data_IF_762620167302
#
_entry.id   IF_762620167302
#
_cell.length_a   1.000
_cell.length_b   1.000
_cell.length_c   1.000
_cell.angle_alpha   90.00
_cell.angle_beta   90.00
_cell.angle_gamma   90.00
#
_symmetry.space_group_name_H-M   'P 1'
#
loop_
_entity.id
_entity.type
_entity.pdbx_description
1 polymer ?
#
# COMPACT_ATOMS: atom_id res chain seq x y z
N UNK A 1 -19.81 36.34 4.85
CA UNK A 1 -20.09 35.19 3.48
C UNK A 1 -19.15 34.31 4.32
N UNK A 2 -19.38 33.39 4.62
CA UNK A 2 -18.60 32.27 5.27
C UNK A 2 -18.69 31.40 4.11
N UNK A 3 -16.82 31.19 3.64
CA UNK A 3 -16.51 29.85 2.65
C UNK A 3 -17.62 28.59 2.51
N UNK A 4 -17.91 28.37 1.45
CA UNK A 4 -18.80 27.25 1.53
C UNK A 4 -17.65 26.60 2.05
N UNK A 5 -18.12 25.39 3.32
CA UNK A 5 -17.39 24.28 3.51
C UNK A 5 -17.32 22.77 2.63
N UNK A 6 -15.79 22.67 2.53
CA UNK A 6 -15.65 21.62 0.89
C UNK A 6 -16.69 20.71 1.67
N UNK A 7 -17.69 19.90 0.80
CA UNK A 7 -18.69 18.88 1.02
C UNK A 7 -17.79 17.68 0.55
N UNK A 8 -16.76 17.99 -0.07
CA UNK A 8 -15.68 16.62 -1.12
C UNK A 8 -15.68 15.44 -0.07
N UNK A 9 -16.07 14.49 -0.75
CA UNK A 9 -15.84 12.91 0.12
C UNK A 9 -14.09 12.55 -0.68
N UNK A 10 -13.13 12.30 0.28
CA UNK A 10 -11.92 11.46 -0.53
C UNK A 10 -11.82 10.08 -0.34
N UNK A 11 -11.26 9.36 -0.76
CA UNK A 11 -11.19 8.09 -0.60
C UNK A 11 -9.97 7.56 -0.82
N UNK A 12 -9.45 6.82 -0.20
CA UNK A 12 -8.22 5.97 -0.07
C UNK A 12 -8.44 4.35 -0.70
N UNK A 13 -7.01 4.03 -1.65
CA UNK A 13 -7.48 2.58 -2.40
C UNK A 13 -5.88 1.69 -1.85
N UNK A 14 -6.38 0.48 -2.07
CA UNK A 14 -5.32 -0.43 -2.51
C UNK A 14 -5.35 -1.25 -3.71
N UNK A 15 -4.85 -1.28 -4.90
CA UNK A 15 -4.96 -1.66 -6.31
C UNK A 15 -4.01 -3.04 -6.11
N UNK A 16 -4.48 -4.32 -6.06
CA UNK A 16 -3.16 -5.05 -6.43
C UNK A 16 -3.19 -5.64 -7.80
N UNK A 17 -3.78 -4.77 -8.73
CA UNK A 17 -3.80 -5.63 -9.95
C UNK A 17 -2.70 -5.34 -11.29
N UNK A 18 -2.35 -6.29 -11.49
CA UNK A 18 -0.79 -6.24 -12.72
C UNK A 18 -1.07 -5.33 -13.52
N UNK A 19 -0.72 -3.86 -14.03
CA UNK A 19 -0.99 -3.93 -15.56
C UNK A 19 0.40 -3.07 -16.07
N UNK A 20 0.02 -3.25 -17.38
CA UNK A 20 1.41 -2.94 -18.02
C UNK A 20 1.00 -2.37 -19.52
N UNK A 21 0.96 -0.81 -19.37
CA UNK A 21 0.75 -0.04 -21.10
C UNK A 21 1.91 -0.33 -22.27
N UNK A 22 1.35 -1.49 -23.35
CA UNK A 22 2.05 -1.59 -23.88
C UNK A 22 2.43 -0.51 -24.93
N UNK A 23 1.10 0.16 -25.34
CA UNK A 23 1.19 1.53 -26.32
C UNK A 23 0.06 2.41 -25.59
N UNK A 24 0.03 3.63 -26.64
CA UNK A 24 -1.29 4.39 -26.44
C UNK A 24 -2.05 3.86 -26.86
N UNK A 25 -3.60 3.65 -26.03
CA UNK A 25 -4.52 2.96 -25.67
C UNK A 25 -4.73 1.15 -26.03
N UNK A 26 -3.22 0.64 -25.84
CA UNK A 26 -3.29 -0.98 -25.74
C UNK A 26 -2.43 -1.26 -24.29
N UNK A 27 -3.43 -1.69 -23.48
CA UNK A 27 -3.21 -1.82 -21.96
C UNK A 27 -3.57 -3.48 -21.77
N UNK A 28 -2.17 -3.96 -21.30
CA UNK A 28 -2.68 -5.45 -20.96
C UNK A 28 -3.26 -5.53 -19.61
N UNK A 29 -4.18 -6.14 -19.03
CA UNK A 29 -4.34 -6.47 -17.39
C UNK A 29 -3.19 -8.05 -17.27
N UNK A 30 -2.34 -7.97 -16.53
CA UNK A 30 -1.25 -9.11 -16.52
C UNK A 30 -1.57 -9.66 -15.76
N UNK A 31 -1.98 -8.98 -14.73
CA UNK A 31 -2.36 -9.89 -13.58
C UNK A 31 -3.54 -9.52 -12.69
N UNK A 32 -4.98 -10.00 -12.72
CA UNK A 32 -6.30 -9.94 -11.80
C UNK A 32 -5.79 -10.09 -10.55
N UNK A 33 -6.63 -9.39 -9.83
CA UNK A 33 -6.01 -9.72 -8.39
C UNK A 33 -7.01 -8.78 -7.33
N UNK A 34 -7.31 -7.94 -6.77
CA UNK A 34 -8.32 -7.21 -5.77
C UNK A 34 -8.12 -5.76 -6.03
N UNK A 35 -8.90 -5.02 -5.35
CA UNK A 35 -9.29 -3.94 -5.00
C UNK A 35 -10.02 -3.63 -3.91
N UNK A 36 -8.69 -3.02 -2.98
CA UNK A 36 -9.30 -2.11 -1.95
C UNK A 36 -9.50 -0.89 -1.79
N UNK A 37 -11.25 -0.01 -1.37
CA UNK A 37 -11.52 1.26 -1.18
C UNK A 37 -11.94 1.70 -0.26
N UNK A 38 -11.68 2.48 0.21
CA UNK A 38 -12.80 3.52 1.90
C UNK A 38 -12.56 4.19 1.56
N UNK A 39 -13.78 5.34 2.45
CA UNK A 39 -13.71 7.21 2.33
C UNK A 39 -12.11 7.15 3.66
N UNK A 40 -11.90 8.34 3.17
CA UNK A 40 -11.03 9.09 4.80
C UNK A 40 -12.15 10.16 5.36
N UNK A 41 -11.23 9.81 6.44
CA UNK A 41 -12.58 10.33 7.59
C UNK A 41 -12.57 12.06 7.09
N UNK A 42 -13.61 12.52 7.18
CA UNK A 42 -13.84 14.47 7.36
C UNK A 42 -13.69 14.85 9.08
N UNK A 43 -12.55 15.51 9.32
CA UNK A 43 -12.28 15.63 10.60
C UNK A 43 -11.82 14.77 11.64
N UNK A 44 -11.88 15.36 13.04
CA UNK A 44 -11.28 14.10 14.18
C UNK A 44 -12.75 12.81 14.26
N UNK A 45 -13.79 13.08 13.74
CA UNK A 45 -14.50 12.17 14.10
C UNK A 45 -14.30 10.68 13.78
N UNK A 46 -14.33 9.63 14.15
CA UNK A 46 -14.12 8.45 13.65
C UNK A 46 -15.87 7.71 12.91
N UNK A 47 -16.74 8.52 13.16
CA UNK A 47 -17.88 8.33 12.77
C UNK A 47 -18.73 9.15 12.10
N UNK A 48 -18.03 8.09 10.58
CA UNK A 48 -18.49 9.00 9.29
C UNK A 48 -19.86 8.52 8.78
N UNK A 49 -20.95 9.20 8.80
CA UNK A 49 -21.87 8.77 8.22
C UNK A 49 -21.72 9.12 6.53
N UNK A 50 -21.58 7.83 5.78
CA UNK A 50 -21.48 8.21 4.53
C UNK A 50 -22.82 8.70 3.94
N UNK A 51 -22.03 9.73 2.75
CA UNK A 51 -22.86 10.26 2.06
C UNK A 51 -23.96 9.75 1.17
N UNK A 52 -25.09 9.34 0.65
CA UNK A 52 -25.91 8.97 -0.55
C UNK A 52 -24.68 8.66 -1.65
N UNK A 53 -24.14 9.68 -1.96
CA UNK A 53 -22.99 9.64 -3.23
C UNK A 53 -22.44 8.96 -2.80
N UNK A 54 -21.51 8.73 -1.33
CA UNK A 54 -20.50 8.04 -1.76
C UNK A 54 -20.54 6.36 -1.29
N UNK A 55 -21.90 6.35 -0.94
CA UNK A 55 -22.56 4.86 -0.70
C UNK A 55 -22.47 4.07 -2.25
N UNK A 56 -23.35 5.33 -2.89
CA UNK A 56 -23.71 4.61 -4.66
C UNK A 56 -22.08 4.54 -5.37
N UNK A 57 -21.30 5.20 -5.38
CA UNK A 57 -19.76 4.86 -5.20
C UNK A 57 -19.36 4.02 -5.25
N UNK A 58 -19.25 3.69 -3.47
CA UNK A 58 -18.56 2.45 -3.12
C UNK A 58 -19.35 0.80 -3.87
N UNK A 59 -21.00 0.95 -3.94
CA UNK A 59 -21.96 0.42 -4.32
C UNK A 59 -21.66 -0.38 -5.90
N UNK A 60 -21.43 1.35 -6.92
CA UNK A 60 -21.14 0.84 -8.42
C UNK A 60 -19.88 -0.34 -8.55
N UNK A 61 -18.75 0.63 -7.70
CA UNK A 61 -17.12 -0.39 -7.70
C UNK A 61 -17.47 -1.51 -7.72
N UNK A 62 -17.86 -1.96 -6.31
CA UNK A 62 -18.13 -3.48 -6.35
C UNK A 62 -18.59 -4.22 -7.02
N UNK A 63 -19.62 -3.81 -7.45
CA UNK A 63 -20.43 -4.61 -8.80
C UNK A 63 -20.02 -4.58 -9.69
N UNK A 64 -18.56 -4.43 -11.03
CA UNK A 64 -17.83 -4.06 -11.40
C UNK A 64 -16.96 -5.52 -11.40
N UNK A 65 -16.90 -6.85 -11.95
CA UNK A 65 -16.33 -8.00 -11.04
C UNK A 65 -15.14 -7.79 -11.75
N UNK A 66 -14.61 -6.93 -13.12
CA UNK A 66 -12.99 -7.06 -13.18
C UNK A 66 -12.23 -6.41 -12.55
N UNK A 67 -13.01 -5.40 -11.66
CA UNK A 67 -12.15 -4.88 -10.38
C UNK A 67 -11.72 -5.52 -9.05
N UNK A 68 -12.84 -6.53 -8.90
CA UNK A 68 -12.85 -7.41 -8.22
C UNK A 68 -12.72 -6.67 -6.78
N UNK A 69 -13.34 -5.53 -6.18
CA UNK A 69 -13.54 -4.00 -5.33
C UNK A 69 -14.06 -4.25 -4.38
N UNK A 70 -13.37 -4.84 -2.85
CA UNK A 70 -14.39 -4.34 -1.43
C UNK A 70 -14.25 -3.32 -0.49
N UNK A 71 -15.12 -2.63 -0.23
CA UNK A 71 -15.07 -1.48 0.36
C UNK A 71 -14.57 -1.85 2.27
N UNK A 72 -13.49 -0.98 2.54
CA UNK A 72 -13.66 -1.49 4.21
C UNK A 72 -13.65 -0.06 4.81
N UNK A 73 -13.84 -0.07 6.13
CA UNK A 73 -13.99 1.39 7.18
C UNK A 73 -11.87 2.13 6.57
N UNK A 74 -11.64 3.18 7.20
CA UNK A 74 -10.58 4.05 6.96
C UNK A 74 -9.40 3.09 7.66
N UNK A 75 -9.35 2.76 8.78
CA UNK A 75 -8.22 2.07 9.48
C UNK A 75 -8.12 0.63 8.91
N UNK A 76 -9.11 0.11 8.32
CA UNK A 76 -8.97 -0.89 7.59
C UNK A 76 -7.70 -0.98 5.90
N UNK A 77 -8.29 0.18 5.98
CA UNK A 77 -7.84 0.38 4.48
C UNK A 77 -5.92 0.98 4.66
N UNK A 78 -6.41 1.70 6.21
CA UNK A 78 -5.06 2.37 6.59
C UNK A 78 -3.98 1.16 6.71
N UNK A 79 -4.32 0.25 7.38
CA UNK A 79 -3.62 -1.37 7.54
C UNK A 79 -3.08 -2.44 6.35
N UNK A 80 -4.16 -2.16 5.18
CA UNK A 80 -3.49 -2.50 4.17
C UNK A 80 -2.72 -1.64 3.50
N UNK A 81 -2.89 -0.57 3.37
CA UNK A 81 -1.81 0.55 2.95
C UNK A 81 -0.19 0.25 2.96
N UNK A 82 -0.33 0.31 4.65
CA UNK A 82 0.82 -0.17 5.51
C UNK A 82 1.64 -1.23 4.87
N UNK A 83 0.62 -2.06 4.86
CA UNK A 83 1.41 -3.73 4.48
C UNK A 83 1.52 -3.96 2.96
N UNK A 84 1.48 -3.49 2.02
CA UNK A 84 1.38 -3.03 0.76
C UNK A 84 2.77 -1.62 0.97
N UNK A 85 2.78 -0.93 1.48
CA UNK A 85 3.83 -0.51 1.41
C UNK A 85 5.23 -0.65 1.92
N UNK A 86 4.96 -1.61 3.04
CA UNK A 86 6.02 -2.45 3.73
C UNK A 86 6.18 -3.33 2.43
N UNK A 87 5.56 -4.16 1.66
CA UNK A 87 6.18 -4.88 0.60
C UNK A 87 7.22 -4.16 -0.50
N UNK A 88 6.63 -3.11 -0.79
CA UNK A 88 7.16 -2.10 -1.52
C UNK A 88 8.57 -1.60 -1.32
N UNK A 89 8.44 -1.09 -0.02
CA UNK A 89 9.34 -0.41 0.56
C UNK A 89 10.81 -1.80 0.91
N UNK A 90 10.19 -2.94 1.02
CA UNK A 90 11.52 -3.88 1.15
C UNK A 90 11.75 -4.06 -0.26
N UNK A 91 10.96 -4.90 -1.68
CA UNK A 91 11.26 -4.72 -2.52
C UNK A 91 11.19 -4.15 -3.64
N UNK A 92 10.77 -3.21 -3.68
CA UNK A 92 11.18 -1.94 -4.94
C UNK A 92 12.71 -1.76 -4.91
N UNK A 93 12.83 -1.30 -3.87
CA UNK A 93 14.67 -0.50 -3.92
C UNK A 93 15.55 -1.50 -3.68
N UNK A 94 15.13 -2.47 -3.16
CA UNK A 94 16.77 -3.92 -3.29
C UNK A 94 16.35 -4.64 -4.29
N UNK A 95 15.35 -5.31 -5.22
CA UNK A 95 15.83 -5.54 -6.54
C UNK A 95 16.02 -4.42 -7.51
N UNK A 96 15.83 -3.20 -7.43
CA UNK A 96 16.25 -2.18 -8.49
C UNK A 96 18.26 -2.09 -8.59
N UNK A 97 18.66 -2.28 -7.11
CA UNK A 97 19.96 -2.26 -6.70
C UNK A 97 20.64 -3.16 -7.10
N UNK A 98 19.77 -4.32 -6.98
CA UNK A 98 20.38 -5.94 -7.21
C UNK A 98 20.43 -6.06 -8.99
N UNK A 99 19.53 -5.09 -9.49
CA UNK A 99 18.91 -5.24 -11.19
C UNK A 99 18.55 -6.79 -11.32
N UNK A 100 17.42 -7.44 -9.84
CA UNK A 100 17.28 -8.64 -10.06
C UNK A 100 15.92 -8.64 -10.12
N UNK A 101 14.88 -9.82 -10.18
CA UNK A 101 13.88 -10.53 -9.67
C UNK A 101 13.32 -10.87 -8.42
N UNK A 102 12.14 -10.98 -7.19
CA UNK A 102 11.92 -10.81 -6.38
C UNK A 102 12.53 -12.09 -5.70
N UNK A 103 13.24 -13.25 -6.50
CA UNK A 103 13.84 -14.09 -6.36
C UNK A 103 15.28 -13.87 -5.58
N UNK A 104 15.80 -12.81 -5.62
CA UNK A 104 16.95 -11.79 -4.96
C UNK A 104 16.65 -12.25 -3.61
N UNK A 105 15.57 -11.99 -2.79
CA UNK A 105 15.20 -12.05 -1.17
C UNK A 105 15.93 -13.18 -0.55
N UNK A 106 15.98 -14.80 -1.21
CA UNK A 106 16.13 -15.50 -0.67
C UNK A 106 17.62 -15.52 -0.14
N UNK A 107 18.32 -15.15 -0.81
CA UNK A 107 19.78 -14.54 -0.55
C UNK A 107 20.15 -13.29 0.91
N UNK A 108 18.90 -12.68 1.54
CA UNK A 108 19.12 -11.27 1.86
C UNK A 108 18.15 -11.64 3.12
N UNK A 109 17.63 -12.60 4.09
CA UNK A 109 17.32 -12.80 4.93
C UNK A 109 16.97 -11.75 6.02
N UNK A 110 18.59 -11.69 6.69
CA UNK A 110 18.59 -10.63 7.29
C UNK A 110 18.25 -8.77 7.08
N UNK A 111 18.56 -8.20 6.00
CA UNK A 111 17.79 -7.39 5.40
C UNK A 111 16.46 -6.96 5.59
N UNK A 112 15.98 -8.62 5.02
CA UNK A 112 14.20 -8.52 5.53
C UNK A 112 14.07 -7.99 6.60
N UNK A 113 14.21 -9.22 8.03
CA UNK A 113 14.06 -9.21 9.32
C UNK A 113 14.46 -7.53 10.20
N UNK A 114 15.30 -6.99 9.36
CA UNK A 114 15.74 -5.55 10.16
C UNK A 114 15.01 -4.53 9.52
N UNK A 115 14.52 -4.93 8.01
CA UNK A 115 13.35 -3.36 7.31
C UNK A 115 12.10 -4.00 8.23
N UNK A 116 11.94 -5.56 8.40
CA UNK A 116 10.09 -5.28 8.81
C UNK A 116 10.50 -5.00 10.61
N UNK A 117 11.20 -5.07 11.78
CA UNK A 117 11.29 -4.42 12.40
C UNK A 117 11.89 -2.79 12.66
N UNK A 118 12.25 -2.47 11.58
CA UNK A 118 12.34 -0.70 11.64
C UNK A 118 10.46 0.06 11.29
N UNK A 119 9.76 -1.04 10.08
CA UNK A 119 9.16 -0.56 9.72
C UNK A 119 7.24 -0.90 10.96
N UNK A 120 7.59 -1.96 11.41
CA UNK A 120 7.09 -1.96 12.52
C UNK A 120 6.78 -1.29 13.45
N UNK A 121 8.03 -0.59 13.88
CA UNK A 121 8.30 0.22 15.04
C UNK A 121 8.20 1.35 14.99
N UNK A 122 7.77 1.99 13.57
CA UNK A 122 7.27 2.71 13.06
C UNK A 122 5.98 3.48 13.37
N UNK A 123 4.69 1.68 12.76
CA UNK A 123 3.42 1.45 12.60
C UNK A 123 3.20 2.01 14.31
N UNK A 124 3.96 0.88 15.04
CA UNK A 124 3.57 0.96 16.47
C UNK A 124 3.60 2.21 17.04
N UNK A 125 3.90 3.77 16.28
CA UNK A 125 4.08 5.10 16.99
C UNK A 125 2.99 6.05 16.37
N UNK A 126 2.63 5.53 15.26
CA UNK A 126 1.47 5.87 14.52
C UNK A 126 0.03 6.25 15.46
N UNK A 127 -0.73 7.49 15.92
CA UNK A 127 -1.63 7.90 16.40
C UNK A 127 -2.59 7.13 15.81
N UNK A 128 -3.00 6.85 14.82
CA UNK A 128 -3.81 6.30 13.93
C UNK A 128 -4.34 5.25 14.25
N UNK A 129 -3.35 4.42 15.05
CA UNK A 129 -3.40 2.91 14.93
C UNK A 129 -3.29 2.52 16.40
N UNK A 130 -3.45 3.38 17.46
CA UNK A 130 -2.72 3.19 18.90
C UNK A 130 -3.74 2.35 19.62
N UNK A 131 -4.94 2.98 19.39
CA UNK A 131 -6.33 2.36 19.81
C UNK A 131 -6.98 0.59 18.81
N UNK A 132 -6.37 0.41 17.95
CA UNK A 132 -6.71 -0.28 16.62
C UNK A 132 -6.70 -1.72 17.02
N UNK A 133 -7.56 -2.65 17.69
CA UNK A 133 -7.10 -3.92 17.89
C UNK A 133 -6.86 -4.62 16.76
N UNK A 134 -5.50 -5.96 17.11
CA UNK A 134 -5.45 -6.45 16.66
C UNK A 134 -4.28 -6.16 15.97
N UNK A 135 -4.00 -4.60 15.53
CA UNK A 135 -3.32 -4.60 14.88
C UNK A 135 -1.38 -4.53 15.53
N UNK A 136 -1.38 -4.63 16.28
CA UNK A 136 -0.01 -5.25 16.98
C UNK A 136 0.49 -6.54 16.40
N UNK A 137 -0.99 -7.38 16.42
CA UNK A 137 0.13 -8.60 15.97
C UNK A 137 -0.06 -8.67 14.14
N UNK A 138 -1.08 -8.34 13.58
CA UNK A 138 -0.84 -7.93 12.39
C UNK A 138 0.05 -7.47 11.40
N UNK A 139 0.40 -6.09 11.89
CA UNK A 139 1.27 -5.23 11.54
C UNK A 139 2.69 -5.35 12.58
N UNK A 140 2.85 -6.52 13.49
CA UNK A 140 4.52 -6.67 14.17
C UNK A 140 5.89 -7.22 12.80
N UNK A 141 6.52 -7.29 13.24
CA UNK A 141 7.53 -7.14 12.24
C UNK A 141 7.43 -8.67 11.69
N UNK A 142 6.93 -9.62 12.74
CA UNK A 142 6.60 -11.03 12.12
C UNK A 142 5.38 -11.32 11.38
N UNK A 143 3.90 -10.23 11.44
CA UNK A 143 2.95 -10.41 10.48
C UNK A 143 3.56 -9.55 9.53
N UNK A 144 4.10 -8.60 8.92
CA UNK A 144 4.80 -7.99 8.41
C UNK A 144 5.34 -8.69 7.51
N UNK A 145 6.53 -9.73 8.52
CA UNK A 145 7.70 -10.56 7.13
C UNK A 145 6.99 -11.69 6.82
N UNK A 146 5.65 -12.16 7.28
CA UNK A 146 4.84 -13.36 6.54
C UNK A 146 4.02 -12.57 5.57
N UNK A 147 3.35 -11.53 5.48
CA UNK A 147 2.92 -10.90 4.35
C UNK A 147 4.06 -10.40 3.32
N UNK A 148 4.64 -10.34 3.59
CA UNK A 148 6.26 -9.81 2.47
C UNK A 148 6.45 -11.25 1.96
N UNK A 149 6.73 -12.49 2.80
CA UNK A 149 7.60 -13.08 2.63
C UNK A 149 5.71 -14.31 1.39
N UNK A 150 4.67 -14.20 1.67
CA UNK A 150 3.40 -14.46 1.18
C UNK A 150 3.95 -14.03 -0.64
N UNK A 151 3.99 -12.48 -0.85
CA UNK A 151 4.23 -11.63 -1.97
C UNK A 151 5.61 -12.37 -2.68
N UNK A 152 6.47 -12.36 -2.26
CA UNK A 152 7.82 -12.73 -2.43
C UNK A 152 7.45 -14.36 -3.21
N UNK A 153 6.85 -15.04 -2.62
CA UNK A 153 6.76 -16.45 -3.04
C UNK A 153 5.88 -16.76 -4.22
N UNK A 154 4.89 -15.62 -3.94
CA UNK A 154 3.55 -16.11 -5.25
C UNK A 154 4.24 -15.17 -6.41
N UNK A 155 5.54 -14.22 -6.47
CA UNK A 155 6.06 -13.77 -7.32
C UNK A 155 7.33 -13.55 -7.74
N UNK A 156 8.02 -14.57 -7.14
CA UNK A 156 9.14 -14.68 -7.42
C UNK A 156 9.81 -14.55 -8.39
N UNK A 157 9.56 -15.02 -10.24
CA UNK A 157 10.11 -14.38 -11.32
C UNK A 157 9.44 -13.16 -11.80
N UNK A 158 9.11 -12.08 -11.04
CA UNK A 158 8.50 -10.87 -10.93
C UNK A 158 9.70 -10.10 -10.94
N UNK A 159 9.55 -8.57 -11.79
CA UNK A 159 10.85 -7.63 -11.56
C UNK A 159 9.70 -6.29 -11.27
N UNK A 160 10.30 -6.09 -10.58
CA UNK A 160 9.41 -4.77 -9.70
C UNK A 160 9.67 -3.72 -10.68
N UNK A 161 8.71 -2.53 -10.64
CA UNK A 161 8.68 -1.45 -10.92
C UNK A 161 9.21 -0.38 -11.08
N UNK A 162 10.38 -0.39 -9.58
CA UNK A 162 11.50 -0.01 -9.84
C UNK A 162 12.95 -0.22 -10.39
N UNK A 163 13.25 -1.53 -10.76
CA UNK A 163 13.78 -1.89 -11.69
C UNK A 163 13.69 -1.49 -13.15
N UNK A 164 12.52 -1.63 -13.61
CA UNK A 164 12.34 -0.97 -14.96
C UNK A 164 12.64 0.35 -14.85
N UNK A 165 12.05 1.61 -13.96
CA UNK A 165 12.65 2.56 -13.69
C UNK A 165 14.05 2.77 -13.72
N UNK A 166 14.86 2.37 -12.89
CA UNK A 166 16.55 2.41 -12.77
C UNK A 166 16.96 1.97 -14.26
N UNK A 167 16.73 0.97 -14.68
CA UNK A 167 16.42 0.63 -16.36
C UNK A 167 16.71 1.64 -17.40
N UNK A 168 15.43 2.29 -17.28
CA UNK A 168 15.15 3.53 -17.75
C UNK A 168 15.63 4.68 -17.88
N UNK A 169 16.29 4.59 -16.83
CA UNK A 169 16.95 6.18 -16.39
C UNK A 169 15.89 7.01 -15.92
N UNK A 170 14.65 6.76 -15.34
CA UNK A 170 13.38 7.96 -15.46
C UNK A 170 14.11 7.62 -13.46
N UNK A 171 12.83 8.46 -13.07
CA UNK A 171 13.06 8.58 -11.97
C UNK A 171 11.98 7.68 -11.39
N UNK A 172 12.09 7.27 -9.78
CA UNK A 172 11.78 6.25 -9.10
C UNK A 172 10.68 6.96 -7.64
N UNK A 173 9.59 5.79 -7.29
CA UNK A 173 8.60 6.57 -6.41
C UNK A 173 9.37 6.15 -5.43
N UNK A 174 10.57 6.23 -5.12
CA UNK A 174 11.31 5.77 -3.36
C UNK A 174 11.17 6.97 -2.64
N UNK A 175 11.13 8.31 -2.89
CA UNK A 175 10.66 9.47 -1.91
C UNK A 175 9.39 9.41 -1.33
N UNK A 176 8.25 8.56 -1.89
CA UNK A 176 6.97 8.29 -1.36
C UNK A 176 7.22 6.95 -1.09
N UNK A 177 7.87 6.11 -1.18
CA UNK A 177 7.58 4.78 -0.66
C UNK A 177 8.89 4.23 0.70
N UNK A 178 9.95 4.52 0.28
CA UNK A 178 10.99 4.39 1.71
C UNK A 178 10.98 5.75 2.20
N UNK A 179 10.60 6.73 1.70
CA UNK A 179 11.11 8.08 2.08
C UNK A 179 9.39 8.66 3.02
N UNK A 180 8.49 7.67 3.00
CA UNK A 180 7.23 7.80 4.09
C UNK A 180 7.51 7.27 4.98
N UNK A 181 8.29 6.16 5.49
CA UNK A 181 9.01 5.43 6.31
C UNK A 181 9.92 6.35 7.12
N UNK A 182 10.65 6.91 6.31
CA UNK A 182 11.96 7.67 7.26
C UNK A 182 11.42 9.26 7.72
N UNK A 183 10.57 9.85 7.07
CA UNK A 183 10.12 10.89 7.41
C UNK A 183 8.49 10.64 8.75
N UNK A 184 8.27 9.70 9.17
CA UNK A 184 7.49 9.01 9.87
C UNK A 184 8.62 8.03 11.19
N UNK A 185 9.28 7.87 10.88
CA UNK A 185 10.23 7.68 12.21
C UNK A 185 11.39 8.81 12.52
N UNK A 186 11.18 9.56 11.62
CA UNK A 186 11.88 11.03 12.12
C UNK A 186 11.29 11.84 13.32
N UNK A 187 9.81 11.83 12.83
CA UNK A 187 8.97 12.32 14.07
C UNK A 187 8.15 11.80 15.08
N UNK A 188 8.96 10.52 15.53
CA UNK A 188 9.10 9.46 16.78
C UNK A 188 10.37 10.00 17.69
N UNK A 189 11.24 10.70 16.99
CA UNK A 189 12.18 10.99 18.22
C UNK A 189 12.03 11.92 19.23
#
# INVERSE_FOLDING_TARGET
MAEPKDTTQLYNRVISHGVTLKGPFDIKHTGPAATSLGPVPRGDGIDQTISPSAAFLLGALSRAPRLNCQSYGWLDILQRQLEKLAVNAFSNPLTALADSTVEYFFSIPEVRSALMHEMSSVIFELPELQSVPGVQERLSAKGLEATVMEVIVQNRSTTCSMVWDMRAARETDIRYINGYWARRGRTMR
#
